data_IF_343497482959
#
_entry.id   IF_343497482959
#
_cell.length_a   1.000
_cell.length_b   1.000
_cell.length_c   1.000
_cell.angle_alpha   90.00
_cell.angle_beta   90.00
_cell.angle_gamma   90.00
#
_symmetry.space_group_name_H-M   'P 1'
#
loop_
_entity.id
_entity.type
_entity.pdbx_description
1 polymer ?
#
# COMPACT_ATOMS: atom_id res chain seq x y z
N UNK A 1 2.45 -6.38 -4.20
CA UNK A 1 2.14 -6.44 -5.59
C UNK A 1 1.19 -7.04 -6.28
N UNK A 2 0.43 -8.12 -6.79
CA UNK A 2 0.08 -8.68 -7.43
C UNK A 2 -1.59 -8.44 -7.43
N UNK A 3 -1.89 -7.51 -6.36
CA UNK A 3 -3.62 -7.00 -6.09
C UNK A 3 -3.61 -5.47 -6.49
N UNK A 4 -2.43 -4.80 -6.59
CA UNK A 4 -2.35 -3.21 -7.26
C UNK A 4 -2.26 -3.54 -8.75
N UNK A 5 -1.40 -4.53 -8.99
CA UNK A 5 -1.34 -4.56 -10.68
C UNK A 5 -2.54 -5.14 -11.35
N UNK A 6 -3.35 -6.17 -10.28
CA UNK A 6 -5.21 -6.42 -10.86
C UNK A 6 -5.56 -5.63 -10.68
N UNK A 7 -5.52 -3.89 -10.30
CA UNK A 7 -6.23 -2.71 -9.92
C UNK A 7 -5.58 -1.91 -11.08
N UNK A 8 -4.65 -2.32 -11.29
CA UNK A 8 -3.93 -1.08 -12.93
C UNK A 8 -5.02 -1.93 -14.18
N UNK A 9 -4.78 -3.08 -13.87
CA UNK A 9 -5.60 -3.76 -15.49
C UNK A 9 -7.33 -3.49 -15.51
N UNK A 10 -8.04 -3.14 -14.55
CA UNK A 10 -9.32 -3.56 -14.17
C UNK A 10 -9.11 -1.78 -14.43
N UNK A 11 -8.27 -0.89 -14.38
CA UNK A 11 -8.79 0.83 -14.34
C UNK A 11 -8.02 1.12 -15.71
N UNK A 12 -7.67 0.52 -16.28
CA UNK A 12 -6.74 0.35 -17.66
C UNK A 12 -6.04 1.16 -17.75
N UNK A 13 -5.00 1.14 -16.66
CA UNK A 13 -3.84 1.98 -16.31
C UNK A 13 -2.45 1.15 -17.44
N UNK A 14 -1.99 2.22 -17.51
CA UNK A 14 -1.18 1.69 -18.59
C UNK A 14 0.29 0.80 -17.15
N UNK A 15 0.64 -0.33 -17.98
CA UNK A 15 1.31 -1.11 -16.95
C UNK A 15 2.80 -0.59 -17.04
N UNK A 16 3.19 0.13 -17.86
CA UNK A 16 4.39 0.95 -17.79
C UNK A 16 4.51 1.78 -16.83
N UNK A 17 3.39 2.56 -15.73
CA UNK A 17 3.47 2.67 -14.74
C UNK A 17 3.48 2.27 -14.02
N UNK A 18 3.00 0.56 -13.85
CA UNK A 18 3.12 0.10 -12.55
C UNK A 18 4.23 -0.22 -11.69
N UNK A 19 5.29 -0.81 -12.34
CA UNK A 19 6.79 -1.02 -12.59
C UNK A 19 7.04 -0.10 -11.85
N UNK A 20 7.44 1.08 -12.09
CA UNK A 20 7.91 2.12 -11.06
C UNK A 20 7.77 2.52 -9.38
N UNK A 21 5.89 2.30 -9.93
CA UNK A 21 5.48 2.21 -8.30
C UNK A 21 5.84 1.22 -7.49
N UNK A 22 6.35 0.69 -8.19
CA UNK A 22 6.91 -0.61 -6.63
C UNK A 22 8.40 -0.25 -6.41
N UNK A 23 9.36 0.30 -7.47
CA UNK A 23 10.97 0.63 -7.22
C UNK A 23 10.33 1.85 -5.86
N UNK A 24 9.72 3.02 -6.49
CA UNK A 24 9.38 4.46 -5.34
C UNK A 24 8.97 3.88 -4.32
N UNK A 25 7.83 2.90 -4.05
CA UNK A 25 7.69 2.59 -2.86
C UNK A 25 8.86 1.63 -1.95
N UNK A 26 9.90 0.75 -2.87
CA UNK A 26 10.14 0.24 -2.09
C UNK A 26 11.79 1.03 -1.68
N UNK A 27 12.29 1.66 -2.23
CA UNK A 27 13.27 2.29 -2.14
C UNK A 27 13.02 3.86 -1.42
N UNK A 28 11.44 4.24 -1.42
CA UNK A 28 10.82 5.29 -0.63
C UNK A 28 11.07 4.92 1.56
N UNK A 29 10.71 3.58 1.26
CA UNK A 29 10.39 2.86 2.80
C UNK A 29 11.72 2.75 3.41
N UNK A 30 12.45 2.09 2.27
CA UNK A 30 13.89 1.54 2.86
C UNK A 30 14.25 2.53 3.29
N UNK A 31 14.90 3.44 2.22
CA UNK A 31 15.75 5.02 2.50
C UNK A 31 15.28 5.36 3.81
N UNK A 32 13.22 6.10 3.72
CA UNK A 32 13.34 6.34 5.10
C UNK A 32 12.96 5.78 6.25
N UNK A 33 13.05 4.44 6.34
CA UNK A 33 13.09 3.72 7.89
C UNK A 33 14.23 4.10 7.70
N UNK A 34 15.59 3.92 7.26
CA UNK A 34 17.12 3.86 7.43
C UNK A 34 17.20 5.70 8.07
N UNK A 35 16.97 6.13 7.30
CA UNK A 35 16.81 7.85 7.90
C UNK A 35 16.57 8.07 9.12
N UNK A 36 15.21 7.67 8.94
CA UNK A 36 14.86 7.73 10.35
C UNK A 36 15.64 7.38 11.53
N UNK A 37 16.05 5.99 11.79
CA UNK A 37 16.52 5.23 12.54
C UNK A 37 17.49 5.71 13.24
N UNK A 38 18.28 6.35 11.72
CA UNK A 38 19.78 7.46 12.15
C UNK A 38 19.80 8.30 12.88
N UNK A 39 18.72 9.24 12.00
CA UNK A 39 18.26 10.68 12.81
C UNK A 39 17.48 10.58 14.62
N UNK A 40 16.13 9.77 14.08
CA UNK A 40 15.80 9.88 15.81
C UNK A 40 16.15 9.08 16.66
N UNK A 41 17.00 8.03 16.36
CA UNK A 41 17.49 6.57 17.51
C UNK A 41 19.08 7.15 17.68
N UNK A 42 19.54 7.05 16.61
CA UNK A 42 21.47 7.13 16.87
C UNK A 42 22.07 8.25 16.08
N UNK A 43 21.71 9.41 15.97
CA UNK A 43 22.06 10.66 15.53
C UNK A 43 23.41 10.92 16.08
N UNK A 44 24.21 10.53 17.48
CA UNK A 44 24.70 10.87 18.27
C UNK A 44 25.89 9.75 17.46
N UNK A 45 25.80 8.82 17.00
CA UNK A 45 26.81 7.51 16.48
C UNK A 45 26.61 8.34 14.74
N UNK A 46 25.77 8.49 13.97
CA UNK A 46 25.76 8.15 12.73
C UNK A 46 26.22 9.64 12.08
N UNK A 47 26.47 10.90 12.76
CA UNK A 47 27.31 12.07 12.45
C UNK A 47 27.96 12.27 12.19
N UNK A 48 29.20 10.98 12.95
CA UNK A 48 30.55 10.75 12.62
C UNK A 48 30.44 9.79 11.39
N UNK A 49 29.71 8.90 11.47
CA UNK A 49 29.91 7.73 10.62
C UNK A 49 28.60 7.84 9.27
N UNK A 50 28.54 8.89 8.31
CA UNK A 50 27.37 8.88 7.15
C UNK A 50 28.04 7.88 6.05
N UNK A 51 29.00 6.84 5.91
CA UNK A 51 29.12 5.79 5.25
C UNK A 51 27.86 4.83 5.49
N UNK A 52 28.36 4.76 6.93
CA UNK A 52 27.37 3.21 7.53
C UNK A 52 25.88 3.84 7.71
N UNK A 53 25.04 5.20 7.15
CA UNK A 53 24.17 5.30 7.65
C UNK A 53 23.46 4.94 5.88
N UNK A 54 24.08 4.67 4.97
CA UNK A 54 23.61 5.25 3.70
C UNK A 54 23.48 3.38 3.25
N UNK A 55 24.76 2.96 3.54
CA UNK A 55 25.60 1.66 3.04
C UNK A 55 25.26 0.13 4.29
N UNK A 56 24.98 -0.58 4.04
CA UNK A 56 24.60 -1.73 4.97
C UNK A 56 26.04 -2.34 5.74
N UNK A 57 27.15 -1.66 6.02
CA UNK A 57 28.29 -2.01 6.59
C UNK A 57 28.61 -1.55 7.98
N UNK A 58 29.44 -1.75 8.39
CA UNK A 58 30.27 -1.19 9.48
C UNK A 58 31.28 -1.75 9.74
N UNK A 59 31.82 0.03 10.05
CA UNK A 59 33.40 0.15 9.97
C UNK A 59 34.06 -1.07 11.96
N UNK A 60 34.95 -2.60 11.56
CA UNK A 60 35.06 -2.68 12.44
C UNK A 60 36.85 -2.72 12.65
N UNK A 61 37.48 -3.52 13.72
CA UNK A 61 38.88 -3.53 14.14
C UNK A 61 39.48 -4.32 13.15
N UNK A 62 38.45 -5.42 12.83
CA UNK A 62 39.22 -6.02 11.54
C UNK A 62 38.75 -5.40 9.82
N UNK A 63 38.31 -4.32 9.90
CA UNK A 63 38.34 -3.83 8.60
C UNK A 63 36.42 -3.89 8.60
N UNK A 64 36.37 -3.32 7.35
CA UNK A 64 34.68 -3.31 6.73
C UNK A 64 34.02 -4.63 6.78
N UNK A 65 32.88 -4.73 7.65
CA UNK A 65 32.01 -6.16 7.47
C UNK A 65 30.60 -5.77 6.95
N UNK A 66 29.81 -6.60 6.12
CA UNK A 66 28.22 -6.38 5.97
C UNK A 66 27.63 -7.13 7.05
N UNK A 67 26.67 -5.86 8.04
CA UNK A 67 26.50 -6.20 8.54
C UNK A 67 24.47 -5.76 8.34
N UNK A 68 24.66 -5.79 7.16
CA UNK A 68 23.16 -5.56 6.96
C UNK A 68 22.73 -3.85 7.53
N UNK A 69 20.98 -3.99 6.89
CA UNK A 69 20.88 -2.64 7.92
C UNK A 69 20.13 -3.02 9.35
N UNK A 70 21.20 -2.87 10.54
CA UNK A 70 20.67 -2.86 11.36
C UNK A 70 19.86 -1.70 12.25
N UNK A 71 18.88 -1.66 12.61
CA UNK A 71 17.30 -0.36 12.60
C UNK A 71 16.70 0.43 11.83
N UNK A 72 15.50 -0.05 11.49
CA UNK A 72 14.75 0.54 10.73
C UNK A 72 13.68 1.75 11.48
N UNK A 73 13.23 2.44 11.31
CA UNK A 73 12.32 3.14 12.03
C UNK A 73 10.70 3.30 11.02
N UNK A 74 10.20 2.56 11.23
CA UNK A 74 8.85 2.58 10.46
C UNK A 74 8.05 4.28 10.66
N UNK A 75 8.14 4.63 11.36
CA UNK A 75 8.12 6.19 11.21
C UNK A 75 8.51 6.93 9.95
N UNK A 76 10.16 6.68 10.19
CA UNK A 76 10.83 6.77 9.03
C UNK A 76 10.49 6.52 7.60
N UNK A 77 10.59 4.85 7.87
CA UNK A 77 9.07 4.23 6.47
C UNK A 77 8.29 4.98 5.92
N UNK A 78 7.85 5.22 6.71
CA UNK A 78 6.03 6.10 6.23
C UNK A 78 6.45 7.04 5.44
N UNK A 79 7.03 8.19 6.02
CA UNK A 79 7.51 9.79 5.98
C UNK A 79 8.00 9.20 4.39
N UNK A 80 8.87 8.46 4.03
CA UNK A 80 9.43 7.99 2.69
C UNK A 80 8.83 7.04 1.94
N UNK A 81 7.98 6.82 2.41
CA UNK A 81 6.66 6.35 1.54
C UNK A 81 5.55 7.38 1.00
N UNK A 82 5.13 8.42 1.52
CA UNK A 82 4.79 9.37 1.42
C UNK A 82 5.00 9.98 0.43
N UNK A 83 6.74 10.81 0.56
CA UNK A 83 7.43 11.19 -0.02
C UNK A 83 7.58 10.75 -1.62
N UNK A 84 7.98 9.29 -1.49
CA UNK A 84 8.04 8.35 -2.50
C UNK A 84 7.16 8.51 -3.53
N UNK A 85 5.31 8.40 -3.28
CA UNK A 85 4.12 8.43 -3.70
C UNK A 85 4.42 9.93 -4.33
N UNK A 86 4.71 10.72 -3.70
CA UNK A 86 4.36 12.28 -4.16
C UNK A 86 4.68 12.43 -5.49
N UNK A 87 6.22 12.13 -5.53
CA UNK A 87 7.67 11.91 -5.99
C UNK A 87 7.15 11.17 -7.67
N UNK A 88 6.08 9.70 -7.13
CA UNK A 88 5.94 8.89 -8.50
C UNK A 88 4.51 9.80 -8.91
N UNK A 89 3.41 10.25 -8.24
CA UNK A 89 2.73 10.53 -9.59
C UNK A 89 3.21 12.25 -9.91
N UNK A 90 3.77 12.87 -9.72
CA UNK A 90 4.17 14.13 -9.80
C UNK A 90 4.58 13.49 -11.38
N UNK A 91 5.83 12.55 -11.37
CA UNK A 91 6.59 11.83 -12.94
C UNK A 91 5.25 11.55 -13.95
N UNK A 92 4.14 10.21 -13.26
CA UNK A 92 3.59 9.76 -13.73
C UNK A 92 2.09 10.57 -13.85
N UNK A 93 1.98 11.45 -13.52
CA UNK A 93 0.82 12.86 -13.78
C UNK A 93 -0.47 11.70 -13.32
N UNK A 94 -0.76 10.97 -12.33
CA UNK A 94 -1.47 10.39 -11.45
C UNK A 94 -1.76 11.08 -10.71
N UNK A 95 -3.03 10.69 -10.57
CA UNK A 95 -3.77 11.40 -9.01
C UNK A 95 -3.34 10.97 -7.53
N UNK A 96 -3.01 11.51 -6.69
CA UNK A 96 -2.58 11.42 -5.50
C UNK A 96 -3.15 10.42 -4.78
N UNK A 97 -4.52 10.66 -4.93
CA UNK A 97 -5.36 9.61 -4.10
C UNK A 97 -5.64 8.70 -4.91
N UNK A 98 -5.80 8.35 -6.09
CA UNK A 98 -6.46 7.22 -6.28
C UNK A 98 -5.10 6.36 -6.35
N UNK A 99 -3.90 6.60 -6.48
CA UNK A 99 -2.31 5.78 -5.88
C UNK A 99 -2.39 5.07 -5.10
N UNK A 100 -3.11 6.43 -3.43
CA UNK A 100 -3.59 5.57 -2.19
C UNK A 100 -4.51 4.44 -1.97
N UNK A 101 -5.62 4.98 -2.54
CA UNK A 101 -6.47 3.96 -3.23
C UNK A 101 -6.12 2.68 -3.32
N UNK A 102 -5.44 2.33 -4.14
CA UNK A 102 -4.99 1.28 -4.52
C UNK A 102 -4.16 0.50 -3.92
N UNK A 103 -2.88 1.18 -3.22
CA UNK A 103 -2.50 0.72 -2.04
C UNK A 103 -3.05 0.33 -0.55
N UNK A 104 -3.77 1.32 -0.56
CA UNK A 104 -4.84 0.88 0.78
C UNK A 104 -5.50 -0.74 0.50
N UNK A 105 -6.29 -1.25 -0.41
CA UNK A 105 -6.70 -2.28 -0.64
C UNK A 105 -5.73 -3.47 -0.37
N UNK A 106 -4.92 -3.49 -0.63
CA UNK A 106 -3.11 -4.03 -0.74
C UNK A 106 -2.43 -4.12 0.53
N UNK A 107 -2.82 -3.43 1.55
CA UNK A 107 -2.13 -3.09 2.70
C UNK A 107 -2.61 -3.85 3.85
N UNK A 108 -3.98 -4.27 3.95
CA UNK A 108 -4.07 -4.88 5.01
C UNK A 108 -3.50 -6.56 5.18
N UNK A 109 -3.41 -6.88 3.89
CA UNK A 109 -2.82 -8.12 3.60
C UNK A 109 -1.48 -8.62 3.72
N UNK A 110 -1.15 -7.33 3.51
CA UNK A 110 0.47 -7.23 3.98
C UNK A 110 1.07 -7.18 5.27
N UNK A 111 -0.04 -6.25 5.88
CA UNK A 111 0.21 -6.56 7.72
C UNK A 111 -0.37 -7.79 7.88
N UNK A 112 -1.05 -8.52 7.54
CA UNK A 112 -1.57 -9.93 7.83
C UNK A 112 -0.87 -10.67 7.69
N UNK A 113 0.66 -10.83 6.85
CA UNK A 113 1.32 -11.60 6.37
C UNK A 113 2.95 -11.13 6.96
N UNK A 114 3.27 -9.79 7.51
CA UNK A 114 3.60 -9.79 8.39
C UNK A 114 3.42 -10.17 9.93
N UNK A 115 2.59 -9.95 10.40
CA UNK A 115 1.87 -10.77 11.81
C UNK A 115 2.06 -12.22 11.56
N UNK A 116 1.83 -12.83 10.62
CA UNK A 116 2.06 -14.52 10.49
C UNK A 116 3.52 -14.69 10.98
N UNK A 117 4.37 -13.94 9.86
CA UNK A 117 6.19 -14.05 10.18
C UNK A 117 6.92 -13.88 11.12
N UNK A 118 6.29 -12.23 12.45
CA UNK A 118 6.36 -12.43 13.71
C UNK A 118 5.87 -14.18 14.43
N UNK A 119 4.69 -14.27 14.06
CA UNK A 119 4.55 -15.82 14.99
C UNK A 119 5.43 -16.52 14.70
N UNK A 120 5.45 -16.65 13.38
CA UNK A 120 6.87 -17.72 13.22
C UNK A 120 8.16 -17.52 13.92
N UNK A 121 8.18 -16.38 13.98
CA UNK A 121 9.70 -16.01 14.28
C UNK A 121 9.86 -15.86 16.31
N UNK A 122 8.76 -15.74 16.76
CA UNK A 122 8.41 -15.52 18.23
C UNK A 122 8.72 -14.04 18.46
N UNK A 123 8.24 -13.27 17.75
CA UNK A 123 8.65 -11.93 17.69
C UNK A 123 7.01 -11.09 18.15
N UNK A 124 7.04 -10.27 18.90
CA UNK A 124 5.98 -9.35 19.56
C UNK A 124 4.80 -10.17 20.10
N UNK A 125 5.58 -11.18 21.22
CA UNK A 125 4.29 -12.16 21.79
C UNK A 125 3.60 -11.39 22.67
N UNK A 126 2.27 -12.05 23.00
CA UNK A 126 1.07 -11.52 24.13
C UNK A 126 1.57 -11.61 25.23
N UNK A 127 0.75 -11.16 26.01
CA UNK A 127 0.96 -11.50 27.51
C UNK A 127 1.26 -12.84 28.21
N UNK A 128 1.28 -13.27 29.43
CA UNK A 128 1.03 -15.14 29.59
C UNK A 128 -0.19 -14.96 30.21
N UNK A 129 -1.02 -16.33 29.73
CA UNK A 129 -2.15 -16.25 29.97
C UNK A 129 -2.59 -18.31 29.81
N UNK A 130 -3.75 -18.56 30.51
CA UNK A 130 -3.91 -20.26 30.44
C UNK A 130 -5.26 -20.38 29.86
N UNK A 131 -5.31 -19.81 28.63
CA UNK A 131 -6.40 -19.75 27.81
C UNK A 131 -6.00 -21.38 27.23
N UNK A 132 -6.68 -22.04 26.70
CA UNK A 132 -6.60 -23.39 26.19
C UNK A 132 -6.26 -23.40 24.80
N UNK A 133 -6.29 -22.38 23.91
CA UNK A 133 -5.24 -21.95 23.24
C UNK A 133 -4.22 -21.35 23.05
N UNK A 134 -3.58 -21.22 24.19
CA UNK A 134 -2.24 -20.30 24.86
C UNK A 134 -1.21 -20.79 23.67
N UNK A 135 -0.05 -20.31 23.01
CA UNK A 135 1.20 -20.60 22.82
C UNK A 135 2.80 -20.35 23.34
N UNK A 136 3.31 -21.48 23.19
CA UNK A 136 4.24 -21.65 24.15
C UNK A 136 5.36 -21.13 22.84
N UNK A 137 6.10 -19.91 23.04
CA UNK A 137 7.34 -19.31 22.47
C UNK A 137 8.47 -19.77 22.57
N UNK A 138 9.33 -20.60 22.51
CA UNK A 138 10.16 -21.84 23.45
C UNK A 138 11.52 -20.75 23.06
N UNK A 139 11.38 -19.97 22.23
CA UNK A 139 12.54 -18.90 21.53
C UNK A 139 12.77 -17.76 22.60
N UNK A 140 11.70 -17.78 23.01
CA UNK A 140 11.63 -16.37 24.48
C UNK A 140 11.11 -17.09 25.52
N UNK A 141 10.45 -17.43 26.15
CA UNK A 141 10.10 -18.21 27.35
C UNK A 141 9.64 -19.56 27.20
N UNK A 142 9.27 -20.18 28.36
CA UNK A 142 8.76 -21.50 28.75
C UNK A 142 7.07 -21.49 28.82
N UNK A 143 6.52 -19.78 29.22
CA UNK A 143 5.31 -19.17 29.51
C UNK A 143 4.37 -19.54 28.46
N UNK A 144 2.76 -20.60 28.59
CA UNK A 144 1.88 -19.68 27.59
C UNK A 144 1.59 -18.52 27.42
N UNK A 145 1.33 -18.00 26.50
CA UNK A 145 1.28 -16.79 25.79
C UNK A 145 -0.19 -15.91 24.87
N UNK A 146 -0.51 -15.37 24.77
CA UNK A 146 -2.07 -15.18 23.94
C UNK A 146 -0.79 -14.84 22.60
N UNK A 147 -1.16 -15.57 21.43
CA UNK A 147 -0.67 -15.53 20.41
C UNK A 147 -1.30 -14.27 19.49
N UNK A 148 -0.54 -13.09 20.47
CA UNK A 148 -1.38 -11.50 19.76
C UNK A 148 -0.94 -11.45 18.31
N UNK A 149 -0.18 -12.02 17.78
CA UNK A 149 0.31 -11.80 16.51
C UNK A 149 -0.86 -12.68 15.49
N UNK A 150 -1.26 -13.46 16.27
CA UNK A 150 -2.54 -14.55 15.15
C UNK A 150 -3.75 -13.61 15.53
N UNK A 151 -3.91 -13.24 16.50
CA UNK A 151 -5.61 -12.49 16.43
C UNK A 151 -5.20 -10.98 15.84
N UNK A 152 -4.13 -10.47 15.26
CA UNK A 152 -4.09 -9.27 14.72
C UNK A 152 -4.10 -9.65 13.50
N UNK A 153 -3.24 -10.95 13.07
CA UNK A 153 -3.13 -11.25 11.58
C UNK A 153 -4.67 -11.92 10.91
N UNK A 154 -5.40 -12.37 12.06
CA UNK A 154 -7.18 -12.23 11.47
C UNK A 154 -7.53 -11.17 11.48
N UNK A 155 -7.74 -10.52 12.40
CA UNK A 155 -8.12 -8.87 12.33
C UNK A 155 -7.95 -7.98 10.72
N UNK A 156 -6.75 -8.30 10.30
CA UNK A 156 -6.18 -7.82 9.19
C UNK A 156 -6.97 -8.72 8.16
N UNK A 157 -6.97 -9.64 8.22
CA UNK A 157 -7.32 -10.44 6.74
C UNK A 157 -9.04 -10.29 6.88
N UNK A 158 -9.54 -10.33 7.48
CA UNK A 158 -11.03 -9.63 7.89
C UNK A 158 -10.98 -8.52 7.25
N UNK A 159 -10.27 -7.71 7.72
CA UNK A 159 -10.34 -5.72 7.22
C UNK A 159 -10.20 -5.77 5.65
N UNK A 160 -8.73 -6.80 5.30
CA UNK A 160 -8.76 -7.12 3.16
C UNK A 160 -9.88 -7.10 2.81
N UNK A 161 -10.64 -8.58 3.02
CA UNK A 161 -11.60 -8.68 3.03
C UNK A 161 -12.87 -7.86 2.62
N UNK A 162 -13.27 -7.04 3.73
CA UNK A 162 -14.18 -5.87 3.52
C UNK A 162 -13.27 -4.72 2.24
N UNK A 163 -12.21 -4.58 2.76
CA UNK A 163 -11.56 -3.72 1.74
C UNK A 163 -11.89 -4.40 -0.01
N UNK A 164 -11.48 -4.99 -0.19
CA UNK A 164 -11.84 -5.97 -1.39
C UNK A 164 -13.17 -5.74 -1.69
N UNK A 165 -14.28 -6.29 -1.03
CA UNK A 165 -15.65 -5.68 -1.04
C UNK A 165 -16.15 -4.49 -1.65
N UNK A 166 -15.16 -3.78 -0.62
CA UNK A 166 -15.99 -2.50 -0.98
C UNK A 166 -15.29 -1.84 -2.36
N UNK A 167 -14.08 -1.86 -2.73
CA UNK A 167 -13.49 -1.69 -3.90
C UNK A 167 -14.39 -2.17 -5.43
N UNK A 168 -14.58 -4.00 -4.97
CA UNK A 168 -15.68 -4.39 -5.90
C UNK A 168 -17.23 -3.42 -6.19
N UNK A 169 -17.59 -3.23 -5.16
CA UNK A 169 -18.65 -2.51 -4.47
C UNK A 169 -18.70 -1.34 -5.82
N UNK A 170 -17.22 0.20 -5.11
CA UNK A 170 -17.30 0.74 -6.04
C UNK A 170 -17.20 0.70 -7.26
N UNK A 171 -16.62 0.05 -8.07
CA UNK A 171 -16.25 -0.41 -9.47
C UNK A 171 -17.30 -0.86 -10.23
N UNK A 172 -18.32 -1.54 -9.57
CA UNK A 172 -19.36 -2.21 -10.01
C UNK A 172 -20.57 -0.17 -10.13
N UNK A 173 -20.73 -0.04 -9.32
CA UNK A 173 -21.44 1.78 -8.72
C UNK A 173 -20.44 2.44 -10.36
N UNK A 174 -19.64 2.72 -10.57
CA UNK A 174 -18.79 3.75 -11.78
C UNK A 174 -19.36 3.11 -13.27
N UNK A 175 -19.14 1.64 -13.21
CA UNK A 175 -19.84 1.07 -14.24
C UNK A 175 -21.20 1.31 -14.35
N UNK A 176 -22.04 1.12 -13.59
CA UNK A 176 -23.67 1.89 -13.60
C UNK A 176 -23.21 3.05 -14.01
N UNK A 177 -22.64 3.99 -13.69
CA UNK A 177 -22.81 5.54 -13.63
C UNK A 177 -22.41 6.03 -15.20
N UNK A 178 -21.52 4.83 -15.96
CA UNK A 178 -21.11 5.30 -16.95
C UNK A 178 -21.96 4.81 -18.18
N UNK A 179 -22.32 3.56 -18.23
CA UNK A 179 -23.53 2.84 -18.84
C UNK A 179 -24.91 4.50 -18.75
N UNK A 180 -25.68 4.38 -17.48
CA UNK A 180 -26.11 5.52 -17.91
C UNK A 180 -26.58 7.11 -18.34
N UNK A 181 -25.32 7.44 -18.45
CA UNK A 181 -24.63 8.55 -19.34
C UNK A 181 -24.44 8.20 -20.65
N UNK A 182 -24.05 7.16 -20.63
CA UNK A 182 -23.81 6.88 -22.54
C UNK A 182 -25.65 6.65 -22.77
N UNK A 183 -26.10 5.89 -21.99
CA UNK A 183 -27.63 5.96 -22.63
C UNK A 183 -27.94 7.31 -22.69
N UNK A 184 -27.89 8.18 -21.86
CA UNK A 184 -28.81 9.51 -21.41
C UNK A 184 -28.04 10.26 -22.89
N UNK A 185 -26.97 10.32 -23.14
CA UNK A 185 -25.92 11.02 -24.20
C UNK A 185 -26.15 10.46 -25.77
N UNK A 186 -26.78 9.39 -25.68
CA UNK A 186 -27.55 8.05 -27.27
C UNK A 186 -28.58 9.28 -27.67
N UNK A 187 -29.69 8.90 -26.35
CA UNK A 187 -31.13 9.47 -26.36
C UNK A 187 -31.13 11.30 -26.56
N UNK A 188 -30.01 11.82 -26.43
CA UNK A 188 -29.83 13.34 -26.61
C UNK A 188 -29.63 13.87 -27.71
N UNK A 189 -28.77 12.28 -28.44
CA UNK A 189 -28.20 12.65 -29.94
C UNK A 189 -29.21 12.19 -30.80
N UNK A 190 -30.28 11.39 -30.57
CA UNK A 190 -31.21 10.74 -31.23
C UNK A 190 -32.12 11.90 -31.42
N UNK A 191 -32.40 12.19 -30.14
CA UNK A 191 -33.78 13.31 -30.46
C UNK A 191 -33.47 14.50 -30.94
N UNK A 192 -31.87 15.40 -31.07
CA UNK A 192 -31.54 16.42 -32.19
C UNK A 192 -31.28 15.90 -33.14
N UNK A 193 -31.32 14.81 -33.90
CA UNK A 193 -31.21 14.38 -35.18
C UNK A 193 -32.59 14.04 -35.74
N UNK A 194 -33.40 13.64 -35.01
CA UNK A 194 -34.86 13.51 -35.26
C UNK A 194 -35.52 14.72 -35.02
N UNK A 195 -35.00 15.80 -34.07
CA UNK A 195 -35.93 17.27 -34.79
C UNK A 195 -34.93 17.88 -35.90
N UNK A 196 -33.74 17.57 -36.08
CA UNK A 196 -33.26 18.16 -37.41
C UNK A 196 -33.63 17.69 -38.48
N UNK A 197 -34.72 17.06 -38.74
CA UNK A 197 -34.95 15.78 -39.78
C UNK A 197 -36.69 15.95 -39.91
N UNK A 198 -37.15 17.03 -38.96
CA UNK A 198 -38.56 17.69 -39.64
C UNK A 198 -38.26 18.38 -40.36
N UNK A 199 -39.34 18.31 -41.42
CA UNK A 199 -38.98 19.32 -42.70
C UNK A 199 -39.48 20.63 -42.19
N UNK A 200 -39.07 21.68 -42.47
CA UNK A 200 -39.21 22.92 -42.47
C UNK A 200 -40.44 23.48 -43.02
N UNK A 201 -42.13 23.42 -42.30
CA UNK A 201 -43.08 23.90 -42.80
C UNK A 201 -42.75 25.74 -42.80
N UNK A 202 -42.31 25.89 -44.29
CA UNK A 202 -42.01 27.43 -44.18
C UNK A 202 -43.67 27.45 -44.81
N UNK A 203 -44.11 28.64 -43.34
CA UNK A 203 -45.49 29.37 -43.13
C UNK A 203 -45.78 30.15 -44.28
N UNK A 204 -46.17 30.04 -44.88
CA UNK A 204 -46.60 31.37 -45.89
C UNK A 204 -47.48 32.41 -45.00
N UNK A 205 -47.19 33.39 -44.81
CA UNK A 205 -47.79 34.64 -45.10
C UNK A 205 -47.15 35.75 -45.42
#
# INVERSE_FOLDING_TARGET
>A
YLIVQHQYHDRKIDEKKFEPLFFYCFFGILIGARLGHCIFYDWAYYQDHFVEMILPIKQTAAGWKMTGYTGLASHGGTLGLIIALWMYCRKTKMHYMDVLDMIAVATPITACCIRLANLMNSEIIGKPTDVPWAFIFEREDMLPRHPAQLYEAIAYFIFFLGMVWLYKRGQKKQESKLETDFSTTKRKSTTVQAEASLPYHRGFF
#
